data_IF_152627925328
#
_entry.id   IF_152627925328
#
_cell.length_a   1.000
_cell.length_b   1.000
_cell.length_c   1.000
_cell.angle_alpha   90.00
_cell.angle_beta   90.00
_cell.angle_gamma   90.00
#
_symmetry.space_group_name_H-M   'P 1'
#
loop_
_entity.id
_entity.type
_entity.pdbx_description
1 polymer ?
#
# COMPACT_ATOMS: atom_id res chain seq x y z
N UNK A 1 -5.07 13.78 44.75
CA UNK A 1 -4.44 15.34 45.68
C UNK A 1 -4.38 16.58 44.50
N UNK A 2 -2.91 16.39 44.23
CA UNK A 2 -2.75 17.00 43.08
C UNK A 2 -3.66 17.81 42.35
N UNK A 3 -4.09 17.15 41.64
CA UNK A 3 -5.61 17.16 40.65
C UNK A 3 -6.73 18.54 41.10
N UNK A 4 -7.06 17.78 42.30
CA UNK A 4 -8.12 18.85 42.75
C UNK A 4 -7.31 19.95 43.19
N UNK A 5 -5.90 20.25 44.19
CA UNK A 5 -5.25 20.80 44.39
C UNK A 5 -5.03 22.19 42.88
N UNK A 6 -4.60 21.56 41.76
CA UNK A 6 -4.39 22.76 40.93
C UNK A 6 -5.57 23.20 40.09
N UNK A 7 -6.66 22.50 40.20
CA UNK A 7 -8.03 22.91 39.54
C UNK A 7 -8.53 23.79 40.41
N UNK A 8 -8.40 23.90 42.30
CA UNK A 8 -8.13 25.14 42.69
C UNK A 8 -7.53 26.11 41.99
N UNK A 9 -6.44 25.92 42.24
CA UNK A 9 -5.40 27.03 41.97
C UNK A 9 -6.20 27.96 40.39
N UNK A 10 -6.42 27.28 39.24
CA UNK A 10 -6.98 27.89 38.41
C UNK A 10 -8.24 28.30 38.64
N UNK A 11 -8.98 27.83 39.81
CA UNK A 11 -10.18 28.32 39.80
C UNK A 11 -10.21 29.79 40.44
N UNK A 12 -9.03 30.28 41.59
CA UNK A 12 -9.20 30.74 42.25
C UNK A 12 -7.90 32.16 41.11
N UNK A 13 -7.23 31.74 40.11
CA UNK A 13 -6.70 32.52 39.20
C UNK A 13 -7.72 33.09 37.71
N UNK A 14 -8.91 31.97 38.13
CA UNK A 14 -10.52 32.46 37.07
C UNK A 14 -10.88 33.34 37.78
N UNK A 15 -11.28 33.30 39.76
CA UNK A 15 -11.87 34.24 40.07
C UNK A 15 -12.22 35.75 39.55
N UNK A 16 -12.88 36.24 39.26
CA UNK A 16 -12.98 37.49 39.05
C UNK A 16 -13.76 38.28 40.32
N UNK A 17 -12.92 38.84 41.33
CA UNK A 17 -13.82 39.73 42.10
C UNK A 17 -14.64 40.21 41.43
N UNK A 18 -16.50 40.06 42.02
CA UNK A 18 -17.76 40.83 41.41
C UNK A 18 -17.65 42.13 41.42
N UNK A 19 -17.05 42.88 42.20
CA UNK A 19 -16.80 44.70 42.11
C UNK A 19 -15.69 44.98 41.10
N UNK A 20 -14.55 44.03 40.73
CA UNK A 20 -14.12 44.14 39.73
C UNK A 20 -14.40 43.78 38.28
N UNK A 21 -15.77 43.10 38.17
CA UNK A 21 -16.27 42.81 36.89
C UNK A 21 -17.89 44.03 36.99
N UNK A 22 -18.05 44.21 37.93
CA UNK A 22 -19.70 45.27 38.08
C UNK A 22 -18.45 46.88 37.68
N UNK A 23 -17.25 47.09 37.73
CA UNK A 23 -16.94 48.46 37.59
C UNK A 23 -15.53 48.63 37.04
N UNK A 24 -15.49 47.57 36.19
CA UNK A 24 -14.18 47.57 34.94
C UNK A 24 -13.80 48.72 34.13
N UNK A 25 -14.71 49.75 34.05
CA UNK A 25 -14.69 50.75 33.36
C UNK A 25 -14.16 52.31 34.46
N UNK A 26 -14.04 51.60 35.61
CA UNK A 26 -13.42 52.23 36.93
C UNK A 26 -12.39 51.99 37.44
N UNK A 27 -12.01 50.79 37.56
CA UNK A 27 -11.07 50.55 38.25
C UNK A 27 -9.95 50.92 37.26
N UNK A 28 -8.52 51.30 38.05
CA UNK A 28 -7.46 51.51 37.68
C UNK A 28 -6.93 50.65 37.37
N UNK A 29 -6.98 49.88 36.17
CA UNK A 29 -5.50 48.26 36.39
C UNK A 29 -4.25 48.99 37.07
N UNK A 30 -3.72 48.42 37.56
CA UNK A 30 -2.26 47.72 38.48
C UNK A 30 -1.64 47.17 38.05
N UNK A 31 -1.03 46.88 36.77
CA UNK A 31 -0.26 46.08 36.15
C UNK A 31 0.73 44.91 37.07
N UNK A 32 0.88 46.08 38.18
CA UNK A 32 1.80 45.44 39.32
C UNK A 32 1.49 44.59 40.37
N UNK A 33 0.45 44.91 40.82
CA UNK A 33 -0.74 44.25 41.79
C UNK A 33 -0.98 42.78 40.91
N UNK A 34 -1.57 43.02 39.69
CA UNK A 34 -1.96 41.51 38.97
C UNK A 34 -0.11 40.69 38.99
N UNK A 35 0.77 41.12 38.13
CA UNK A 35 2.08 40.57 38.27
C UNK A 35 2.52 39.82 39.49
N UNK A 36 2.85 39.99 40.95
CA UNK A 36 2.84 39.66 42.05
C UNK A 36 1.60 38.73 42.49
N UNK A 37 0.40 38.96 42.32
CA UNK A 37 -0.51 37.56 42.66
C UNK A 37 -0.34 36.85 41.58
N UNK A 38 -0.10 36.71 40.04
CA UNK A 38 0.25 35.77 39.14
C UNK A 38 1.78 35.07 39.53
N UNK A 39 2.78 35.73 39.92
CA UNK A 39 4.30 35.17 40.88
C UNK A 39 3.79 34.22 42.07
N UNK A 40 2.65 34.93 42.64
CA UNK A 40 2.38 33.55 44.04
C UNK A 40 1.17 32.88 43.81
N UNK A 41 0.90 32.46 42.61
CA UNK A 41 0.39 31.36 41.75
C UNK A 41 1.20 30.07 41.09
N UNK A 42 2.04 31.46 40.56
CA UNK A 42 3.49 30.14 40.18
C UNK A 42 4.32 29.67 40.91
N UNK A 43 4.68 30.21 42.21
CA UNK A 43 5.16 29.63 43.31
C UNK A 43 4.25 28.59 43.97
N UNK A 44 3.16 28.51 44.23
CA UNK A 44 1.99 27.36 44.53
C UNK A 44 2.05 26.54 43.34
N UNK A 45 2.21 26.62 41.97
CA UNK A 45 2.37 25.57 41.72
C UNK A 45 3.54 25.23 41.34
N UNK A 46 4.00 25.88 40.97
CA UNK A 46 6.21 24.97 41.21
C UNK A 46 6.08 24.52 42.26
N UNK A 47 5.84 24.49 43.66
CA UNK A 47 5.77 23.59 45.00
C UNK A 47 4.72 22.03 44.74
N UNK A 48 3.95 21.72 44.28
CA UNK A 48 2.85 20.72 44.00
C UNK A 48 4.03 20.30 42.75
N UNK A 49 4.29 20.59 41.59
CA UNK A 49 4.69 20.26 40.69
C UNK A 49 6.62 19.75 41.26
N UNK A 50 7.04 20.08 41.97
CA UNK A 50 8.58 19.37 42.10
C UNK A 50 8.36 18.76 42.65
N UNK A 51 7.54 18.27 43.49
CA UNK A 51 7.22 17.19 44.64
C UNK A 51 6.80 15.98 44.12
N UNK A 52 5.53 16.24 42.89
CA UNK A 52 4.86 14.90 41.93
C UNK A 52 5.66 14.47 41.30
N UNK A 53 5.16 13.11 40.93
CA UNK A 53 6.14 12.17 40.15
C UNK A 53 5.63 12.73 38.77
N UNK A 54 6.02 12.23 37.43
CA UNK A 54 5.59 12.81 36.58
C UNK A 54 4.39 12.55 36.18
N UNK A 55 3.66 10.97 36.49
CA UNK A 55 2.59 10.67 36.03
C UNK A 55 1.44 11.61 36.68
N UNK A 56 1.68 12.13 37.73
CA UNK A 56 0.97 12.68 38.61
C UNK A 56 0.75 14.38 37.94
N UNK A 57 2.10 15.05 37.50
CA UNK A 57 2.16 16.23 36.75
C UNK A 57 1.47 15.89 35.40
N UNK A 58 1.35 15.08 35.10
CA UNK A 58 0.52 14.86 33.81
C UNK A 58 -0.37 15.13 34.02
N UNK A 59 -0.65 13.93 34.42
CA UNK A 59 -2.23 14.21 35.03
C UNK A 59 -3.12 15.78 34.87
N UNK A 60 -2.33 16.18 36.49
CA UNK A 60 -2.65 17.66 37.21
C UNK A 60 -2.58 18.71 35.82
N UNK A 61 -1.20 18.68 34.61
CA UNK A 61 -1.31 19.36 33.26
C UNK A 61 -2.58 19.15 32.29
N UNK A 62 -2.53 17.76 32.24
CA UNK A 62 -4.22 17.69 31.71
C UNK A 62 -5.37 18.32 31.93
N UNK A 63 -5.61 17.90 33.40
CA UNK A 63 -6.82 19.02 33.91
C UNK A 63 -6.28 20.37 33.90
N UNK A 64 -5.34 21.22 34.00
CA UNK A 64 -5.05 22.42 34.21
C UNK A 64 -5.59 22.66 32.45
N UNK A 65 -4.98 22.56 31.63
CA UNK A 65 -4.85 22.24 30.13
C UNK A 65 -6.73 22.63 29.66
N UNK A 66 -7.45 21.65 30.19
CA UNK A 66 -9.02 20.95 30.08
C UNK A 66 -9.58 22.75 30.88
N UNK A 67 -9.57 22.63 32.21
CA UNK A 67 -10.00 24.27 32.51
C UNK A 67 -9.79 25.24 32.01
N UNK A 68 -8.30 25.49 30.99
CA UNK A 68 -7.79 26.63 30.72
C UNK A 68 -8.78 26.57 29.11
N UNK A 69 -9.14 25.60 28.36
CA UNK A 69 -9.75 25.59 27.51
C UNK A 69 -11.24 25.93 27.27
N UNK A 70 -11.84 25.98 28.33
CA UNK A 70 -13.04 26.52 28.67
C UNK A 70 -13.46 28.09 28.71
N UNK A 71 -12.11 28.65 28.45
CA UNK A 71 -11.92 29.78 28.81
C UNK A 71 -12.56 31.04 27.33
N UNK A 72 -13.41 31.56 27.82
CA UNK A 72 -13.72 33.05 26.71
C UNK A 72 -12.92 34.29 26.74
N UNK A 73 -12.23 34.17 28.19
CA UNK A 73 -11.31 35.38 28.31
C UNK A 73 -9.92 34.79 27.80
N UNK A 74 -9.28 35.97 26.61
CA UNK A 74 -7.95 35.55 25.63
C UNK A 74 -6.87 36.30 27.04
N UNK A 75 -7.43 36.79 27.35
CA UNK A 75 -6.35 37.55 28.56
C UNK A 75 -5.75 36.14 29.41
N UNK A 76 -7.13 36.09 30.28
CA UNK A 76 -6.78 34.88 31.46
C UNK A 76 -5.77 33.90 30.41
N UNK A 77 -6.85 33.56 29.50
CA UNK A 77 -6.12 32.49 29.19
C UNK A 77 -4.50 32.43 28.59
N UNK A 78 -4.34 33.20 28.36
CA UNK A 78 -2.71 34.09 27.90
C UNK A 78 -1.83 33.73 29.00
N UNK A 79 -2.23 34.48 30.27
CA UNK A 79 -1.58 34.39 31.72
C UNK A 79 -1.63 32.62 32.05
N UNK A 80 -2.14 32.10 32.10
CA UNK A 80 -2.60 30.88 33.02
C UNK A 80 -1.10 30.01 31.32
N UNK A 81 -1.28 29.97 30.52
CA UNK A 81 -0.99 29.36 29.56
C UNK A 81 1.30 30.05 29.58
N UNK A 82 0.91 31.61 30.25
CA UNK A 82 2.44 31.64 30.57
C UNK A 82 3.09 31.45 31.32
N UNK A 83 1.94 31.17 32.70
CA UNK A 83 2.43 30.50 34.06
C UNK A 83 3.44 28.44 33.77
N UNK A 84 2.08 28.20 32.96
CA UNK A 84 3.45 26.96 32.02
C UNK A 84 4.35 26.78 31.93
N UNK A 85 4.21 28.17 30.71
CA UNK A 85 5.87 28.41 29.63
C UNK A 85 7.03 28.96 30.73
N UNK A 86 6.81 29.63 32.05
CA UNK A 86 7.84 29.84 33.36
C UNK A 86 8.38 28.69 33.65
N UNK A 87 7.28 27.98 34.34
CA UNK A 87 7.20 26.27 34.71
C UNK A 87 8.46 25.10 33.97
N UNK A 88 7.91 25.47 32.36
CA UNK A 88 9.19 24.68 31.78
C UNK A 88 10.31 25.32 31.49
N UNK A 89 10.50 26.60 31.69
CA UNK A 89 11.81 27.52 31.25
C UNK A 89 12.58 27.21 32.79
N UNK A 90 12.09 27.04 33.45
CA UNK A 90 12.63 27.04 34.87
C UNK A 90 13.03 25.60 35.18
N UNK A 91 13.34 24.40 34.49
CA UNK A 91 12.72 23.01 33.82
C UNK A 91 12.18 22.30 34.92
N UNK A 92 11.03 22.74 35.61
CA UNK A 92 10.44 22.03 36.88
C UNK A 92 9.25 21.02 36.20
N UNK A 93 8.87 21.10 34.50
CA UNK A 93 8.44 20.73 33.50
C UNK A 93 9.04 20.02 32.67
N UNK A 94 8.78 18.95 31.96
CA UNK A 94 9.61 19.08 30.77
C UNK A 94 8.80 19.46 29.32
N UNK A 95 9.18 20.07 28.63
CA UNK A 95 8.60 20.74 27.93
C UNK A 95 7.68 19.80 26.58
N UNK A 96 8.28 18.30 26.62
CA UNK A 96 7.82 17.53 25.93
C UNK A 96 6.78 16.88 26.20
N UNK A 97 6.49 16.81 27.73
CA UNK A 97 5.61 16.22 28.24
C UNK A 97 4.10 17.58 28.34
N UNK A 98 4.24 19.03 28.88
CA UNK A 98 3.30 19.86 27.81
C UNK A 98 2.68 20.08 26.63
N UNK A 99 3.64 19.96 25.58
CA UNK A 99 3.09 19.73 24.36
C UNK A 99 2.22 18.50 23.90
N UNK A 100 2.53 17.33 24.60
CA UNK A 100 1.96 16.15 24.19
C UNK A 100 0.86 16.34 25.10
N UNK A 101 0.66 16.75 25.98
CA UNK A 101 -0.54 17.20 26.50
C UNK A 101 -1.93 17.87 26.65
N UNK A 102 -0.77 18.89 25.72
CA UNK A 102 -1.89 20.45 24.78
C UNK A 102 -2.41 19.17 23.22
N UNK A 103 -1.51 18.51 22.58
CA UNK A 103 -2.01 18.18 21.76
C UNK A 103 -3.09 17.13 21.57
N UNK A 104 -2.88 16.24 22.73
CA UNK A 104 -3.82 14.88 23.44
C UNK A 104 -5.32 15.74 23.61
N UNK A 105 -5.09 17.29 23.81
CA UNK A 105 -6.45 17.76 24.65
C UNK A 105 -7.58 17.52 23.07
N UNK A 106 -8.90 17.23 23.63
CA UNK A 106 -10.28 17.02 22.87
C UNK A 106 -10.47 18.26 22.46
N UNK A 107 -10.31 19.35 23.03
CA UNK A 107 -10.66 20.66 23.34
C UNK A 107 -9.67 21.77 22.30
N UNK A 108 -8.78 21.21 21.88
CA UNK A 108 -8.24 21.68 20.68
C UNK A 108 -8.39 21.54 19.52
N UNK A 109 -9.59 22.10 19.25
CA UNK A 109 -10.01 22.48 18.06
C UNK A 109 -10.23 23.98 17.34
N UNK A 110 -9.76 23.64 16.14
CA UNK A 110 -9.76 24.96 15.58
C UNK A 110 -11.41 25.95 15.52
N UNK A 111 -12.14 25.86 15.97
CA UNK A 111 -13.42 26.29 16.54
C UNK A 111 -13.45 26.93 17.56
N UNK A 112 -12.55 26.61 18.31
CA UNK A 112 -12.16 27.49 19.71
C UNK A 112 -10.44 27.93 19.47
N UNK A 113 -11.21 29.16 18.54
CA UNK A 113 -9.80 30.19 18.11
C UNK A 113 -8.68 30.43 18.67
N UNK A 114 -9.12 30.86 20.04
CA UNK A 114 -8.47 31.40 21.02
C UNK A 114 -7.43 30.63 21.55
N UNK A 115 -8.19 29.26 22.16
CA UNK A 115 -7.46 28.46 22.80
C UNK A 115 -6.43 27.56 21.82
N UNK A 116 -6.78 27.59 20.49
CA UNK A 116 -5.97 27.10 19.82
C UNK A 116 -5.02 28.05 19.17
N UNK A 117 -5.03 29.26 18.79
CA UNK A 117 -4.01 30.07 19.11
C UNK A 117 -3.33 30.13 19.82
N UNK A 118 -3.52 30.40 21.34
CA UNK A 118 -2.70 30.46 22.05
C UNK A 118 -1.68 29.58 22.67
N UNK A 119 -2.23 27.99 22.47
CA UNK A 119 -1.77 26.66 22.41
C UNK A 119 -0.68 26.12 21.73
N UNK A 120 -0.52 27.14 20.16
CA UNK A 120 0.52 26.61 19.24
C UNK A 120 1.07 28.21 19.29
N UNK A 121 1.18 29.05 19.89
CA UNK A 121 1.90 29.77 20.50
C UNK A 121 2.92 29.60 21.03
N UNK A 122 2.23 28.75 22.65
CA UNK A 122 3.15 27.94 23.47
C UNK A 122 4.26 27.20 23.41
N UNK A 123 3.06 26.21 22.61
CA UNK A 123 4.34 25.32 21.80
C UNK A 123 5.56 25.50 20.96
N UNK A 124 5.58 26.97 20.43
CA UNK A 124 6.13 27.21 19.34
C UNK A 124 7.35 28.02 20.50
N UNK A 125 7.00 28.12 21.85
CA UNK A 125 7.97 29.03 22.25
C UNK A 125 8.97 27.83 23.51
N UNK A 126 8.08 26.81 23.91
CA UNK A 126 8.80 26.09 24.31
C UNK A 126 9.27 24.76 23.82
N UNK A 127 9.44 24.05 22.53
CA UNK A 127 9.38 23.53 21.26
C UNK A 127 10.87 23.16 21.68
N UNK A 128 11.92 24.18 22.07
CA UNK A 128 13.21 24.55 21.59
C UNK A 128 13.80 23.38 22.77
N UNK A 129 12.94 23.21 23.72
CA UNK A 129 13.51 22.45 25.36
C UNK A 129 13.49 20.58 24.79
N UNK A 130 13.01 20.27 23.99
CA UNK A 130 12.36 19.07 23.43
C UNK A 130 13.60 18.68 21.96
N UNK A 131 13.79 17.16 22.02
CA UNK A 131 14.88 16.56 21.58
C UNK A 131 14.52 16.19 19.66
N UNK A 132 15.18 15.98 19.38
CA UNK A 132 14.72 15.16 17.75
C UNK A 132 13.79 14.59 17.67
N UNK A 133 13.86 13.40 18.26
CA UNK A 133 12.90 12.41 18.43
C UNK A 133 11.65 13.22 18.96
N UNK A 134 11.41 14.18 19.74
CA UNK A 134 10.04 14.03 20.48
C UNK A 134 9.95 15.28 19.23
N UNK A 135 10.64 15.82 18.82
CA UNK A 135 9.64 16.93 18.23
C UNK A 135 9.35 16.46 16.77
N UNK A 136 9.59 15.27 16.14
CA UNK A 136 9.40 14.58 15.54
C UNK A 136 7.95 14.00 15.68
N UNK A 137 7.36 14.07 16.68
CA UNK A 137 6.41 12.68 17.50
C UNK A 137 5.43 14.43 17.32
N UNK A 138 5.44 15.45 18.11
CA UNK A 138 4.76 16.70 18.26
C UNK A 138 4.41 17.31 16.84
N UNK A 139 5.56 17.30 15.80
CA UNK A 139 5.13 17.25 14.80
C UNK A 139 3.93 16.80 13.66
N UNK A 140 3.94 15.46 14.13
CA UNK A 140 3.00 15.10 13.90
C UNK A 140 1.42 15.17 14.39
N UNK A 141 1.91 15.32 15.64
CA UNK A 141 0.56 15.55 16.29
C UNK A 141 -0.25 16.97 15.60
N UNK A 142 0.85 17.72 15.63
CA UNK A 142 0.23 19.15 15.29
C UNK A 142 -0.18 19.11 13.63
N UNK A 143 0.16 18.16 12.64
CA UNK A 143 0.12 18.05 11.14
C UNK A 143 -1.75 17.18 11.46
N UNK A 144 -1.55 16.23 12.71
CA UNK A 144 -2.90 15.63 12.04
C UNK A 144 -3.94 16.74 12.98
N UNK A 145 -3.84 17.37 13.63
CA UNK A 145 -4.80 19.18 14.05
C UNK A 145 -5.03 19.69 13.16
N UNK A 146 -3.68 20.18 12.44
CA UNK A 146 -3.99 20.84 11.54
C UNK A 146 -3.94 20.55 9.82
N UNK A 147 -4.02 19.79 9.98
CA UNK A 147 -4.68 18.88 8.53
C UNK A 147 -5.58 19.56 7.10
N UNK A 148 -6.89 20.18 8.33
CA UNK A 148 -7.51 21.09 7.50
C UNK A 148 -7.48 22.08 7.00
N UNK A 149 -6.25 22.99 7.50
CA UNK A 149 -6.12 23.81 7.27
C UNK A 149 -5.07 24.22 5.61
N UNK A 150 -5.89 25.29 4.97
CA UNK A 150 -5.49 25.22 3.51
C UNK A 150 -4.03 25.99 3.40
N UNK A 151 -3.74 27.04 4.27
CA UNK A 151 -2.52 27.62 4.77
C UNK A 151 -1.01 26.43 4.41
N UNK A 152 -1.70 25.42 5.06
CA UNK A 152 -0.70 24.45 5.97
C UNK A 152 0.00 23.69 4.52
N UNK A 153 -1.12 23.32 3.70
CA UNK A 153 -1.07 22.44 2.14
C UNK A 153 -0.03 23.32 1.54
N UNK A 154 0.09 24.29 1.21
CA UNK A 154 1.29 25.08 0.22
C UNK A 154 2.50 25.13 1.11
N UNK A 155 2.54 25.23 2.53
CA UNK A 155 3.90 25.12 3.45
C UNK A 155 4.29 23.74 2.94
N UNK A 156 3.66 22.98 3.82
CA UNK A 156 4.12 21.34 3.27
C UNK A 156 4.58 20.96 2.06
N UNK A 157 4.13 21.24 0.59
CA UNK A 157 4.58 21.34 -0.40
C UNK A 157 5.73 21.35 -0.94
N UNK A 158 6.19 23.04 -0.63
CA UNK A 158 7.30 23.61 -0.71
C UNK A 158 8.02 22.51 0.20
N UNK A 159 7.85 22.52 0.94
CA UNK A 159 8.87 21.55 2.27
C UNK A 159 9.05 20.11 1.14
N UNK A 160 7.86 19.35 1.04
CA UNK A 160 8.38 18.27 0.20
C UNK A 160 9.13 18.71 -1.08
N UNK A 161 8.64 19.36 -1.36
CA UNK A 161 9.76 19.71 -2.96
C UNK A 161 10.74 19.74 -2.74
N UNK A 162 11.19 20.57 -1.59
CA UNK A 162 12.73 20.84 -0.99
C UNK A 162 13.58 19.28 -1.53
N UNK A 163 12.85 18.33 -0.96
CA UNK A 163 13.69 17.24 -1.14
C UNK A 163 13.76 16.51 -1.86
N UNK A 164 13.54 16.90 -3.75
CA UNK A 164 13.06 16.52 -4.82
C UNK A 164 14.73 16.22 -5.66
N UNK A 165 15.80 16.95 -4.80
CA UNK A 165 17.85 16.86 -5.13
C UNK A 165 18.03 15.52 -4.26
N UNK A 166 17.31 15.74 -3.00
CA UNK A 166 17.55 14.24 -2.37
C UNK A 166 17.32 13.25 -2.87
N UNK A 167 15.87 13.06 -3.42
CA UNK A 167 15.09 11.65 -4.31
C UNK A 167 16.31 11.35 -5.34
N UNK A 168 16.90 12.71 -6.24
CA UNK A 168 17.26 12.32 -7.35
C UNK A 168 18.75 11.89 -7.13
N UNK A 169 19.58 12.38 -6.11
CA UNK A 169 20.70 11.73 -5.92
C UNK A 169 20.51 10.34 -5.54
N UNK A 170 19.62 9.39 -4.72
CA UNK A 170 18.85 8.18 -3.97
C UNK A 170 18.43 7.61 -5.56
N UNK A 171 18.37 8.02 -6.56
CA UNK A 171 17.80 7.31 -7.86
C UNK A 171 18.55 7.27 -9.23
N UNK A 172 18.10 6.25 -10.09
CA UNK A 172 18.60 5.97 -11.32
C UNK A 172 18.10 6.58 -11.97
N UNK A 173 18.90 7.81 -13.21
CA UNK A 173 18.51 8.50 -14.26
C UNK A 173 17.87 7.61 -15.02
N UNK A 174 16.55 7.51 -15.71
CA UNK A 174 15.92 6.66 -16.58
C UNK A 174 15.57 5.12 -16.29
N UNK A 175 15.47 5.11 -14.78
CA UNK A 175 15.64 3.52 -14.26
C UNK A 175 14.31 2.32 -14.76
N UNK A 176 12.82 3.88 -15.54
CA UNK A 176 12.52 2.91 -15.22
C UNK A 176 12.04 2.01 -17.04
N UNK A 177 12.83 3.19 -17.58
CA UNK A 177 13.23 2.97 -19.52
C UNK A 177 14.65 1.57 -19.87
N UNK A 178 15.18 1.81 -18.29
CA UNK A 178 16.64 0.46 -18.63
C UNK A 178 15.94 -0.92 -18.69
N UNK A 179 16.32 -1.94 -19.38
CA UNK A 179 15.94 -3.18 -19.62
C UNK A 179 17.16 -3.76 -18.91
N UNK A 180 17.26 -5.44 -18.28
CA UNK A 180 18.46 -6.12 -17.63
C UNK A 180 18.90 -6.93 -19.23
N UNK A 181 19.43 -7.94 -19.19
CA UNK A 181 20.05 -8.58 -20.50
C UNK A 181 19.69 -10.03 -18.98
N UNK A 182 18.80 -11.05 -19.29
CA UNK A 182 18.29 -12.07 -18.54
C UNK A 182 19.46 -12.93 -18.89
N UNK A 183 20.30 -12.98 -17.05
CA UNK A 183 21.10 -13.80 -17.58
C UNK A 183 20.95 -15.27 -16.36
N UNK A 184 21.73 -16.35 -16.98
CA UNK A 184 20.73 -17.80 -16.19
C UNK A 184 22.06 -18.12 -15.32
N UNK A 185 22.71 -17.53 -15.08
CA UNK A 185 24.05 -17.61 -13.96
C UNK A 185 23.43 -17.35 -13.05
N UNK A 186 23.35 -18.02 -11.78
CA UNK A 186 22.54 -17.63 -10.33
C UNK A 186 23.19 -16.51 -9.46
N UNK A 187 24.06 -15.76 -9.96
CA UNK A 187 24.69 -14.38 -9.51
C UNK A 187 23.61 -13.76 -8.44
N UNK A 188 22.52 -14.75 -7.83
CA UNK A 188 21.90 -13.99 -6.96
C UNK A 188 22.33 -13.16 -5.71
N UNK A 189 23.56 -13.26 -5.38
CA UNK A 189 24.46 -13.01 -4.55
C UNK A 189 24.96 -11.40 -4.26
N UNK A 190 24.16 -10.69 -5.09
CA UNK A 190 24.88 -9.42 -5.56
C UNK A 190 23.62 -9.04 -4.51
N UNK A 191 24.60 -8.04 -3.47
CA UNK A 191 23.73 -7.38 -2.54
C UNK A 191 22.83 -6.13 -2.79
N UNK A 192 22.73 -6.16 -4.01
CA UNK A 192 22.14 -4.81 -4.52
C UNK A 192 21.57 -5.15 -5.83
N UNK A 193 19.56 -5.48 -6.02
CA UNK A 193 18.82 -6.20 -7.25
C UNK A 193 18.18 -5.06 -7.58
N UNK A 194 18.77 -4.14 -8.63
CA UNK A 194 18.14 -2.66 -8.79
C UNK A 194 17.18 -2.67 -9.10
N UNK A 195 16.56 -3.86 -9.75
CA UNK A 195 15.25 -4.02 -10.39
C UNK A 195 14.23 -5.10 -9.57
N UNK A 196 14.68 -4.60 -8.18
CA UNK A 196 13.41 -5.15 -7.29
C UNK A 196 12.40 -4.80 -7.38
N UNK A 197 11.21 -5.00 -7.19
CA UNK A 197 10.06 -4.73 -7.04
C UNK A 197 8.70 -5.56 -6.05
N UNK A 198 8.06 -4.65 -5.55
CA UNK A 198 7.20 -5.29 -4.94
C UNK A 198 6.26 -5.68 -5.19
N UNK A 199 6.09 -7.45 -4.56
CA UNK A 199 5.18 -8.30 -5.68
C UNK A 199 3.42 -7.77 -5.39
N UNK A 200 3.36 -7.13 -4.95
CA UNK A 200 1.76 -6.86 -4.79
C UNK A 200 1.34 -5.64 -5.50
N UNK A 201 2.54 -4.86 -6.01
CA UNK A 201 1.85 -3.42 -6.61
C UNK A 201 3.05 -3.32 -8.07
N UNK A 202 3.75 -3.79 -8.05
CA UNK A 202 4.86 -4.37 -9.21
C UNK A 202 5.80 -2.59 -9.20
N UNK A 203 5.56 -1.55 -8.06
CA UNK A 203 6.85 -0.76 -7.84
C UNK A 203 7.69 -0.96 -7.34
N UNK A 204 8.85 -0.14 -8.25
CA UNK A 204 10.03 -0.01 -7.18
C UNK A 204 10.34 -0.14 -5.88
N UNK A 205 11.46 -0.50 -5.33
CA UNK A 205 11.41 -1.15 -3.96
C UNK A 205 12.30 0.22 -3.71
N UNK A 206 11.65 1.37 -3.38
CA UNK A 206 12.39 2.56 -3.48
C UNK A 206 12.52 2.86 -2.01
N UNK A 207 13.92 3.98 -1.69
CA UNK A 207 14.53 3.96 0.21
C UNK A 207 13.61 5.16 0.40
N UNK A 208 12.91 4.97 1.65
CA UNK A 208 12.46 6.16 2.46
C UNK A 208 11.39 6.64 1.55
N UNK A 209 10.94 8.05 2.56
CA UNK A 209 9.38 8.57 1.55
C UNK A 209 10.59 9.67 1.40
N UNK A 210 10.45 9.74 0.06
CA UNK A 210 10.92 11.12 -1.07
C UNK A 210 10.04 11.53 -1.95
N UNK A 211 10.11 12.50 -2.27
CA UNK A 211 9.21 13.11 -3.69
C UNK A 211 10.27 12.59 -4.88
N UNK A 212 9.95 11.06 -4.73
CA UNK A 212 10.71 10.50 -6.40
C UNK A 212 9.83 10.94 -7.21
N UNK A 213 9.91 10.63 -8.55
CA UNK A 213 9.92 11.21 -9.66
C UNK A 213 8.73 9.91 -10.02
N UNK A 214 7.57 10.39 -10.74
CA UNK A 214 6.31 9.45 -10.96
C UNK A 214 6.77 8.53 -11.76
N UNK A 215 7.21 8.29 -12.83
CA UNK A 215 7.79 7.16 -13.12
C UNK A 215 8.56 5.90 -12.97
N UNK A 216 9.06 6.47 -11.45
CA UNK A 216 9.31 5.33 -10.48
C UNK A 216 8.35 5.25 -9.27
N UNK A 217 7.82 5.87 -8.77
CA UNK A 217 6.15 5.35 -8.36
C UNK A 217 5.24 4.38 -9.03
N UNK A 218 5.05 4.64 -10.06
CA UNK A 218 4.26 3.21 -11.33
C UNK A 218 4.40 2.13 -10.94
N UNK A 219 4.30 0.99 -11.73
CA UNK A 219 3.97 -0.11 -11.72
C UNK A 219 5.15 -0.49 -12.51
N UNK A 220 5.95 -1.08 -12.81
CA UNK A 220 6.69 -1.41 -14.26
C UNK A 220 6.51 -2.41 -14.25
N UNK A 221 5.54 -2.21 -15.31
CA UNK A 221 4.59 -4.12 -15.87
C UNK A 221 5.96 -4.17 -17.27
N UNK A 222 6.20 -2.85 -17.93
CA UNK A 222 7.22 -3.36 -19.66
C UNK A 222 8.06 -3.91 -18.85
N UNK A 223 9.17 -3.65 -17.74
CA UNK A 223 10.18 -4.19 -17.38
C UNK A 223 9.64 -6.15 -17.24
N UNK A 224 8.79 -6.30 -16.07
CA UNK A 224 8.37 -7.28 -16.02
C UNK A 224 7.89 -8.23 -17.15
N UNK A 225 7.19 -8.07 -17.93
CA UNK A 225 6.98 -8.52 -18.86
C UNK A 225 7.87 -8.94 -20.34
N UNK A 226 9.13 -7.77 -20.08
CA UNK A 226 10.20 -8.18 -20.88
C UNK A 226 11.01 -9.52 -20.07
N UNK A 227 11.46 -9.22 -18.51
CA UNK A 227 11.91 -10.70 -18.33
C UNK A 227 11.31 -11.83 -18.83
N UNK A 228 9.78 -11.36 -18.40
CA UNK A 228 9.52 -12.86 -18.51
C UNK A 228 9.28 -13.58 -19.70
N UNK A 229 9.15 -12.47 -21.18
CA UNK A 229 9.40 -12.95 -22.36
C UNK A 229 10.33 -14.14 -22.24
N UNK A 230 11.82 -13.65 -21.86
CA UNK A 230 13.26 -14.12 -22.13
C UNK A 230 13.04 -15.51 -21.53
N UNK A 231 13.16 -16.80 -22.49
CA UNK A 231 14.00 -17.79 -22.01
C UNK A 231 15.14 -17.97 -20.52
N UNK A 232 14.88 -18.97 -19.96
CA UNK A 232 15.59 -18.59 -18.70
C UNK A 232 15.84 -17.90 -17.71
N UNK A 233 14.54 -16.83 -17.35
CA UNK A 233 14.09 -15.62 -16.60
C UNK A 233 13.14 -16.42 -15.08
N UNK A 234 13.24 -17.59 -14.95
CA UNK A 234 13.11 -17.72 -13.71
C UNK A 234 13.50 -17.31 -12.34
N UNK A 235 15.42 -17.30 -12.40
CA UNK A 235 15.42 -16.91 -11.06
C UNK A 235 15.86 -15.20 -11.35
N UNK A 236 16.00 -14.99 -12.01
CA UNK A 236 16.02 -13.48 -12.51
C UNK A 236 14.40 -13.13 -12.11
N UNK A 237 13.10 -13.70 -12.35
CA UNK A 237 12.22 -13.20 -11.74
C UNK A 237 11.87 -13.48 -10.24
N UNK A 238 11.72 -14.25 -10.07
CA UNK A 238 12.10 -14.89 -8.34
C UNK A 238 12.72 -13.40 -7.14
N UNK A 239 14.27 -13.40 -7.92
CA UNK A 239 14.90 -12.45 -7.39
C UNK A 239 13.77 -10.63 -7.67
N UNK A 240 14.04 -10.47 -8.45
CA UNK A 240 13.24 -9.86 -8.79
C UNK A 240 12.06 -9.13 -7.59
N UNK A 241 10.79 -10.09 -7.74
CA UNK A 241 9.87 -10.44 -6.61
C UNK A 241 10.29 -10.54 -5.40
N UNK A 242 11.34 -11.09 -4.77
CA UNK A 242 11.93 -11.20 -3.55
C UNK A 242 11.13 -12.47 -3.36
N UNK A 243 10.65 -13.88 -4.40
CA UNK A 243 9.90 -14.50 -4.54
C UNK A 243 10.61 -15.71 -4.17
N UNK A 244 10.72 -16.36 -2.75
CA UNK A 244 11.74 -17.61 -2.70
C UNK A 244 11.00 -19.10 -3.10
N UNK A 245 11.38 -20.16 -3.28
CA UNK A 245 10.85 -20.83 -4.49
C UNK A 245 10.52 -22.17 -2.93
N UNK A 246 11.34 -22.34 -2.09
CA UNK A 246 10.77 -22.90 -0.90
C UNK A 246 8.95 -22.13 -0.06
N UNK A 247 9.13 -21.02 -0.34
CA UNK A 247 8.32 -20.71 0.32
C UNK A 247 6.42 -20.66 -0.78
N UNK A 248 5.89 -21.11 -0.72
CA UNK A 248 4.73 -21.51 -1.25
C UNK A 248 3.46 -19.83 -1.18
N UNK A 249 3.94 -19.02 -1.86
CA UNK A 249 3.45 -17.63 -2.36
C UNK A 249 2.73 -16.75 -3.17
N UNK A 250 1.06 -17.03 -3.43
CA UNK A 250 0.58 -16.50 -4.71
C UNK A 250 0.80 -15.49 -5.05
N UNK A 251 1.52 -14.68 -6.39
CA UNK A 251 1.50 -13.49 -6.35
C UNK A 251 0.75 -13.26 -7.62
N UNK A 252 -0.67 -12.95 -7.52
CA UNK A 252 -1.76 -12.32 -7.92
C UNK A 252 -1.26 -10.97 -9.29
N UNK A 253 -0.44 -10.33 -8.95
CA UNK A 253 0.12 -9.31 -10.24
C UNK A 253 1.05 -10.42 -10.97
N UNK A 254 1.88 -11.14 -10.58
CA UNK A 254 2.21 -12.17 -12.03
C UNK A 254 1.03 -13.09 -12.21
N UNK A 255 0.39 -13.84 -11.65
CA UNK A 255 -0.94 -14.14 -12.82
C UNK A 255 -1.47 -13.60 -13.77
N UNK A 256 -1.61 -12.23 -13.18
CA UNK A 256 -2.10 -11.25 -14.80
C UNK A 256 -1.22 -10.92 -15.66
N UNK A 257 0.17 -10.60 -15.05
CA UNK A 257 1.20 -10.69 -16.14
C UNK A 257 1.47 -11.70 -17.33
N UNK A 258 0.98 -12.76 -16.81
CA UNK A 258 1.02 -14.14 -17.12
C UNK A 258 -0.38 -14.27 -18.08
N UNK A 259 -1.53 -13.43 -17.95
CA UNK A 259 -2.83 -13.81 -18.79
C UNK A 259 -2.37 -12.65 -19.70
N UNK A 260 -1.92 -11.71 -18.91
CA UNK A 260 -2.08 -11.01 -20.37
C UNK A 260 -0.62 -11.51 -21.39
N UNK A 261 0.52 -11.92 -20.73
CA UNK A 261 1.40 -12.21 -22.01
C UNK A 261 1.00 -13.39 -22.90
N UNK A 262 -0.29 -14.19 -22.19
CA UNK A 262 -0.78 -15.41 -23.05
C UNK A 262 -1.96 -14.66 -24.11
N UNK A 263 -2.32 -13.58 -23.90
CA UNK A 263 -3.24 -12.57 -24.98
C UNK A 263 -2.35 -12.13 -25.95
N UNK A 264 -1.12 -11.76 -25.42
CA UNK A 264 -0.51 -11.35 -27.02
C UNK A 264 -0.47 -11.43 -28.03
N UNK A 265 0.26 -13.10 -28.07
CA UNK A 265 0.38 -13.87 -28.81
C UNK A 265 -1.51 -14.26 -29.53
N UNK A 266 -2.10 -14.63 -29.04
CA UNK A 266 -3.53 -14.71 -29.28
C UNK A 266 -3.77 -13.58 -30.59
N UNK A 267 -3.59 -12.45 -30.48
CA UNK A 267 -3.54 -10.49 -30.90
C UNK A 267 -2.66 -11.17 -32.12
N UNK A 268 -1.99 -11.51 -32.11
CA UNK A 268 -0.64 -11.33 -32.99
C UNK A 268 -1.18 -12.47 -34.21
N UNK A 269 -1.73 -13.98 -33.44
CA UNK A 269 -2.36 -14.68 -34.92
C UNK A 269 -3.49 -14.54 -35.61
N UNK A 270 -3.79 -13.54 -34.73
CA UNK A 270 -5.39 -12.61 -35.80
C UNK A 270 -4.72 -11.86 -36.36
N UNK A 271 -3.17 -11.64 -36.54
CA UNK A 271 -2.77 -10.67 -37.71
C UNK A 271 -1.83 -11.52 -38.77
N UNK A 272 -1.77 -12.21 -38.60
CA UNK A 272 -0.62 -13.25 -38.94
C UNK A 272 -1.51 -14.15 -40.42
N UNK A 273 -0.91 -14.18 -41.48
CA UNK A 273 -1.18 -15.02 -42.47
C UNK A 273 -1.33 -16.68 -42.45
N UNK A 274 -1.94 -17.28 -42.82
CA UNK A 274 -2.12 -18.79 -42.27
C UNK A 274 -1.28 -19.72 -43.06
N UNK A 275 0.02 -19.46 -43.92
CA UNK A 275 0.66 -19.82 -44.90
C UNK A 275 1.94 -20.25 -44.17
N UNK A 276 2.85 -19.28 -43.01
CA UNK A 276 3.75 -20.01 -42.07
C UNK A 276 3.63 -20.92 -41.50
N UNK A 277 3.45 -22.22 -41.46
CA UNK A 277 3.84 -23.65 -39.82
C UNK A 277 4.59 -23.05 -39.14
N UNK A 278 5.54 -22.53 -38.86
CA UNK A 278 6.45 -21.90 -37.82
C UNK A 278 6.61 -20.75 -37.29
N UNK A 279 5.90 -19.74 -37.29
CA UNK A 279 5.18 -18.11 -37.24
C UNK A 279 6.01 -18.23 -35.90
N UNK A 280 6.35 -16.98 -35.75
CA UNK A 280 7.36 -16.65 -34.41
C UNK A 280 6.39 -16.33 -33.32
N UNK A 281 5.38 -16.08 -33.63
CA UNK A 281 4.12 -16.53 -31.95
C UNK A 281 4.12 -18.93 -31.68
N UNK A 282 4.73 -19.28 -32.49
CA UNK A 282 4.64 -20.59 -32.11
C UNK A 282 6.09 -20.68 -31.09
N UNK A 283 7.12 -20.31 -31.09
CA UNK A 283 7.86 -20.01 -30.02
C UNK A 283 7.39 -19.62 -28.74
N UNK A 284 7.25 -18.05 -28.84
CA UNK A 284 6.24 -17.87 -27.39
C UNK A 284 5.34 -18.57 -27.01
N UNK A 285 4.47 -19.16 -26.99
CA UNK A 285 3.39 -20.44 -27.13
C UNK A 285 3.78 -21.57 -25.90
N UNK A 286 5.46 -21.97 -26.93
CA UNK A 286 5.80 -22.95 -25.88
C UNK A 286 6.85 -22.48 -25.06
N UNK A 287 7.61 -21.53 -25.21
CA UNK A 287 7.85 -20.88 -24.14
C UNK A 287 6.78 -20.34 -22.76
N UNK A 288 6.12 -19.62 -23.13
CA UNK A 288 4.92 -19.62 -21.96
C UNK A 288 4.03 -20.57 -21.39
N UNK A 289 3.91 -22.01 -22.23
CA UNK A 289 3.64 -23.42 -21.63
C UNK A 289 5.09 -23.75 -20.80
N UNK A 290 6.15 -23.64 -21.01
CA UNK A 290 7.08 -23.92 -20.03
C UNK A 290 6.88 -22.61 -18.54
N UNK A 291 6.52 -21.71 -18.82
CA UNK A 291 7.07 -20.81 -17.61
C UNK A 291 5.31 -20.93 -16.65
N UNK A 292 4.60 -20.94 -17.66
CA UNK A 292 3.20 -21.05 -16.65
C UNK A 292 3.28 -22.71 -15.87
N UNK A 293 3.72 -24.02 -16.39
CA UNK A 293 3.52 -24.90 -15.78
C UNK A 293 4.67 -24.56 -14.32
N UNK A 294 5.60 -23.86 -14.54
CA UNK A 294 7.09 -23.77 -13.32
C UNK A 294 6.06 -23.13 -12.40
N UNK A 295 5.29 -21.66 -13.11
CA UNK A 295 4.79 -20.58 -11.59
C UNK A 295 3.75 -21.91 -11.32
N UNK A 296 2.87 -22.59 -11.60
CA UNK A 296 2.08 -22.96 -11.25
C UNK A 296 2.33 -24.11 -9.99
N UNK A 297 3.60 -24.75 -10.65
CA UNK A 297 4.00 -25.70 -10.00
C UNK A 297 4.67 -25.52 -8.72
N UNK A 298 5.29 -24.40 -8.99
CA UNK A 298 5.63 -24.20 -7.00
C UNK A 298 4.56 -23.28 -6.39
N UNK A 299 3.62 -23.21 -6.84
CA UNK A 299 2.88 -21.81 -6.35
C UNK A 299 2.88 -20.86 -6.10
N UNK A 300 3.63 -19.68 -7.22
CA UNK A 300 2.81 -18.49 -7.47
C UNK A 300 1.96 -18.30 -8.03
N UNK A 301 1.31 -19.38 -9.28
CA UNK A 301 0.29 -18.97 -9.41
C UNK A 301 -0.72 -19.85 -9.04
N UNK A 302 -2.06 -19.46 -9.79
CA UNK A 302 -3.05 -20.72 -9.30
C UNK A 302 -3.67 -20.99 -11.11
N UNK A 303 -4.21 -22.17 -11.07
CA UNK A 303 -4.51 -22.63 -12.54
C UNK A 303 -5.96 -22.21 -12.53
N UNK A 304 -6.63 -22.31 -12.11
CA UNK A 304 -7.97 -21.94 -11.76
C UNK A 304 -8.22 -20.31 -12.42
N UNK A 305 -7.25 -19.61 -11.43
CA UNK A 305 -7.40 -17.69 -11.57
C UNK A 305 -6.62 -17.63 -13.25
N UNK A 306 -5.88 -17.83 -13.18
CA UNK A 306 -5.29 -17.78 -14.81
C UNK A 306 -6.39 -18.10 -16.08
N UNK A 307 -7.01 -19.31 -15.63
CA UNK A 307 -7.76 -19.59 -16.88
C UNK A 307 -9.09 -18.73 -16.50
N UNK A 308 -9.40 -18.29 -15.54
CA UNK A 308 -10.69 -17.42 -15.38
C UNK A 308 -10.00 -16.04 -15.62
N UNK A 309 -8.96 -15.19 -15.39
CA UNK A 309 -8.51 -14.63 -16.26
C UNK A 309 -8.17 -14.41 -17.20
N UNK A 310 -7.67 -15.37 -18.19
CA UNK A 310 -7.85 -15.37 -19.85
C UNK A 310 -9.18 -15.18 -20.03
N UNK A 311 -10.36 -15.94 -19.63
CA UNK A 311 -11.96 -15.81 -20.13
C UNK A 311 -12.08 -14.06 -19.96
N UNK A 312 -12.04 -13.74 -18.56
CA UNK A 312 -12.51 -12.80 -18.40
C UNK A 312 -12.02 -11.48 -19.54
N UNK A 313 -11.02 -11.65 -20.13
CA UNK A 313 -10.21 -10.47 -21.07
C UNK A 313 -10.54 -11.31 -22.10
N UNK A 314 -10.86 -12.39 -22.63
CA UNK A 314 -11.04 -12.71 -24.10
C UNK A 314 -12.88 -12.64 -24.37
N UNK A 315 -13.70 -12.55 -23.15
CA UNK A 315 -14.95 -12.02 -23.66
C UNK A 315 -15.39 -10.78 -24.36
N UNK A 316 -15.96 -11.04 -25.30
CA UNK A 316 -16.17 -9.89 -25.93
C UNK A 316 -15.40 -9.63 -27.32
N UNK A 317 -14.30 -10.47 -27.38
CA UNK A 317 -12.79 -10.62 -28.35
C UNK A 317 -13.19 -11.46 -29.21
N UNK A 318 -12.96 -11.57 -30.65
CA UNK A 318 -12.98 -12.43 -31.33
C UNK A 318 -11.82 -13.15 -31.55
N UNK A 319 -11.19 -13.30 -30.47
CA UNK A 319 -9.79 -14.29 -31.29
C UNK A 319 -9.73 -15.48 -30.84
N UNK A 320 -9.78 -16.20 -32.15
CA UNK A 320 -10.08 -17.96 -32.51
C UNK A 320 -8.71 -18.02 -33.46
N UNK A 321 -7.88 -17.51 -33.79
CA UNK A 321 -6.98 -18.41 -34.37
C UNK A 321 -6.16 -18.93 -33.63
N UNK A 322 -5.32 -18.23 -32.17
CA UNK A 322 -4.89 -18.86 -31.46
C UNK A 322 -5.41 -19.34 -30.23
N UNK A 323 -6.75 -20.39 -30.45
CA UNK A 323 -7.09 -20.80 -29.39
C UNK A 323 -6.37 -22.29 -29.22
N UNK A 324 -6.09 -23.16 -30.36
CA UNK A 324 -5.59 -24.40 -29.98
C UNK A 324 -4.55 -24.38 -29.79
N UNK A 325 -3.22 -22.95 -29.80
CA UNK A 325 -1.98 -23.05 -29.12
C UNK A 325 -2.45 -22.71 -27.44
N UNK A 326 -3.45 -21.91 -27.48
CA UNK A 326 -3.79 -21.50 -26.21
C UNK A 326 -4.42 -22.88 -25.22
N UNK A 327 -5.07 -23.77 -25.69
CA UNK A 327 -5.58 -25.03 -25.37
C UNK A 327 -3.71 -26.52 -25.09
N UNK A 328 -3.72 -25.96 -25.85
CA UNK A 328 -2.36 -26.77 -25.89
C UNK A 328 -1.02 -26.19 -24.81
N UNK A 329 -1.11 -25.13 -24.30
CA UNK A 329 -0.56 -24.72 -23.05
C UNK A 329 -1.08 -24.87 -22.16
N UNK A 330 -2.82 -24.97 -21.85
CA UNK A 330 -2.74 -25.05 -20.75
C UNK A 330 -3.49 -26.73 -20.23
N UNK A 331 -3.40 -27.24 -21.68
CA UNK A 331 -2.96 -29.22 -21.56
C UNK A 331 -1.97 -29.82 -20.90
N UNK A 332 -0.82 -29.35 -21.31
CA UNK A 332 0.34 -29.93 -20.76
C UNK A 332 0.39 -29.21 -19.09
N UNK A 333 -0.21 -28.29 -18.38
CA UNK A 333 -0.28 -28.30 -16.76
C UNK A 333 -1.44 -29.13 -16.56
N UNK A 334 -2.75 -29.44 -17.29
CA UNK A 334 -3.74 -29.85 -17.01
C UNK A 334 -2.87 -32.14 -16.82
N UNK A 335 -2.54 -32.59 -17.82
CA UNK A 335 -2.16 -33.64 -18.23
C UNK A 335 -1.32 -33.81 -17.07
N UNK A 336 -0.54 -33.11 -16.85
CA UNK A 336 0.63 -33.48 -15.77
C UNK A 336 0.27 -33.45 -14.10
N UNK A 337 -0.87 -32.91 -13.85
CA UNK A 337 -1.23 -32.14 -12.69
C UNK A 337 -2.45 -32.78 -12.00
N UNK A 338 -3.30 -33.55 -12.84
CA UNK A 338 -4.82 -33.94 -12.56
C UNK A 338 -4.89 -34.60 -11.49
N UNK A 339 -3.93 -35.77 -11.81
CA UNK A 339 -4.13 -37.03 -10.70
C UNK A 339 -3.60 -36.43 -9.26
N UNK A 340 -2.50 -35.55 -9.06
CA UNK A 340 -2.96 -34.71 -7.66
C UNK A 340 -3.28 -33.43 -7.34
N UNK A 341 -4.63 -33.51 -8.15
CA UNK A 341 -5.02 -32.01 -7.72
C UNK A 341 -6.83 -32.69 -7.77
N UNK A 342 -7.60 -31.85 -7.28
CA UNK A 342 -9.30 -32.37 -7.18
C UNK A 342 -9.22 -31.38 -8.68
N UNK A 343 -10.77 -32.01 -9.33
CA UNK A 343 -11.18 -32.03 -10.61
C UNK A 343 -11.74 -30.51 -10.20
N UNK A 344 -12.22 -29.93 -9.29
CA UNK A 344 -12.52 -28.75 -8.76
C UNK A 344 -11.56 -27.37 -9.55
N UNK A 345 -10.32 -27.53 -9.64
CA UNK A 345 -9.29 -26.94 -10.17
C UNK A 345 -9.19 -26.86 -11.62
N UNK A 346 -10.11 -27.70 -11.64
CA UNK A 346 -9.39 -27.60 -13.60
C UNK A 346 -11.29 -27.31 -14.14
N UNK A 347 -12.30 -27.40 -13.45
CA UNK A 347 -13.36 -26.79 -14.38
C UNK A 347 -13.60 -25.37 -14.82
N UNK A 348 -12.78 -24.24 -14.46
CA UNK A 348 -12.98 -23.55 -15.06
C UNK A 348 -12.35 -23.12 -16.53
N UNK A 349 -11.64 -24.23 -17.04
CA UNK A 349 -11.21 -25.05 -18.16
C UNK A 349 -12.79 -24.77 -19.21
N UNK A 350 -13.80 -25.01 -18.79
CA UNK A 350 -15.08 -25.50 -19.84
C UNK A 350 -15.91 -23.91 -19.79
N UNK A 351 -15.52 -23.43 -19.28
CA UNK A 351 -16.22 -21.48 -19.29
C UNK A 351 -15.02 -21.15 -20.37
N UNK A 352 -14.00 -21.06 -20.69
CA UNK A 352 -13.15 -20.55 -21.54
C UNK A 352 -13.27 -21.80 -22.92
N UNK A 353 -13.23 -22.68 -22.70
CA UNK A 353 -13.91 -23.69 -24.16
C UNK A 353 -15.01 -23.37 -24.61
N UNK A 354 -15.76 -22.71 -23.75
CA UNK A 354 -17.34 -22.74 -24.67
C UNK A 354 -17.53 -21.42 -25.13
N UNK A 355 -16.83 -20.43 -24.53
CA UNK A 355 -16.23 -19.18 -25.41
C UNK A 355 -14.87 -19.20 -26.41
N UNK A 356 -14.32 -19.83 -26.42
CA UNK A 356 -13.14 -20.23 -27.35
C UNK A 356 -13.89 -21.48 -29.02
N UNK A 357 -14.47 -22.05 -28.68
CA UNK A 357 -14.94 -22.88 -29.21
C UNK A 357 -17.02 -22.93 -29.44
N UNK A 358 -17.28 -22.00 -30.06
CA UNK A 358 -18.89 -21.73 -29.85
C UNK A 358 -19.35 -22.43 -31.46
N UNK A 359 -18.48 -23.37 -31.64
CA UNK A 359 -19.38 -24.06 -33.07
C UNK A 359 -20.13 -25.58 -32.25
N UNK A 360 -21.36 -25.46 -33.09
CA UNK A 360 -22.41 -26.86 -32.63
C UNK A 360 -21.92 -27.86 -33.42
N UNK A 361 -21.18 -27.94 -34.74
CA UNK A 361 -20.92 -28.94 -35.58
C UNK A 361 -19.76 -30.03 -35.06
N UNK A 362 -19.68 -30.76 -35.26
CA UNK A 362 -18.35 -31.81 -35.18
C UNK A 362 -17.12 -31.08 -35.40
N UNK A 363 -16.14 -30.55 -34.57
CA UNK A 363 -15.17 -29.85 -35.00
C UNK A 363 -13.82 -31.35 -36.03
N UNK A 364 -13.48 -31.24 -36.98
CA UNK A 364 -13.01 -32.06 -37.92
C UNK A 364 -11.79 -32.78 -37.49
N UNK A 365 -11.34 -34.18 -37.79
CA UNK A 365 -10.16 -34.56 -37.11
C UNK A 365 -8.88 -33.97 -38.00
N UNK A 366 -8.06 -33.29 -37.80
CA UNK A 366 -7.10 -32.68 -37.91
C UNK A 366 -5.98 -33.84 -39.11
N UNK A 367 -5.15 -33.40 -39.71
CA UNK A 367 -4.21 -33.71 -40.38
C UNK A 367 -3.29 -34.83 -39.56
N UNK A 368 -2.97 -35.83 -39.25
CA UNK A 368 -2.09 -36.08 -38.39
C UNK A 368 -0.81 -36.52 -39.08
N UNK A 369 -0.66 -36.31 -40.11
CA UNK A 369 0.76 -35.87 -40.74
C UNK A 369 1.49 -34.38 -40.27
N UNK A 370 0.66 -33.69 -39.86
CA UNK A 370 1.12 -32.23 -39.63
C UNK A 370 1.72 -32.11 -37.96
N UNK A 371 2.17 -31.49 -37.83
CA UNK A 371 2.80 -30.98 -36.48
C UNK A 371 1.53 -30.42 -35.21
N UNK A 372 1.03 -29.64 -36.25
CA UNK A 372 0.16 -28.91 -35.40
C UNK A 372 -1.09 -29.55 -35.21
N UNK A 373 -1.42 -30.70 -35.13
CA UNK A 373 -2.58 -31.76 -35.05
C UNK A 373 -2.44 -31.95 -33.40
N UNK A 374 -1.54 -31.61 -32.94
CA UNK A 374 -1.20 -32.11 -31.46
C UNK A 374 -1.92 -30.69 -30.87
N UNK A 375 -1.91 -29.76 -31.42
CA UNK A 375 -2.42 -28.37 -30.51
C UNK A 375 -3.97 -28.44 -30.99
N UNK A 376 -4.54 -28.96 -32.21
CA UNK A 376 -5.79 -28.95 -32.75
C UNK A 376 -6.39 -29.64 -31.72
N UNK A 377 -5.72 -31.13 -31.57
CA UNK A 377 -6.86 -32.41 -30.60
C UNK A 377 -6.61 -31.70 -28.81
N UNK A 378 -5.77 -30.64 -28.76
CA UNK A 378 -5.40 -30.77 -27.39
C UNK A 378 -6.98 -30.07 -26.39
N UNK A 379 -7.84 -29.44 -27.00
CA UNK A 379 -9.02 -29.34 -26.34
C UNK A 379 -9.92 -30.54 -26.28
N UNK A 380 -10.07 -31.59 -26.86
CA UNK A 380 -10.43 -33.26 -26.63
C UNK A 380 -10.00 -33.81 -25.82
N UNK A 381 -7.95 -33.44 -25.75
CA UNK A 381 -7.29 -34.16 -24.92
C UNK A 381 -7.77 -33.67 -23.16
N UNK A 382 -7.73 -32.34 -23.35
CA UNK A 382 -8.30 -32.02 -21.97
C UNK A 382 -9.42 -32.18 -21.71
N UNK A 383 -9.97 -32.53 -22.55
CA UNK A 383 -12.21 -33.16 -22.02
C UNK A 383 -11.62 -34.54 -21.68
N UNK A 384 -10.57 -35.31 -22.38
CA UNK A 384 -10.70 -36.66 -21.92
C UNK A 384 -9.73 -36.70 -20.09
N UNK A 385 -8.76 -36.15 -19.97
CA UNK A 385 -8.54 -35.89 -18.43
C UNK A 385 -9.59 -35.88 -17.67
N UNK A 386 -10.51 -34.55 -18.08
CA UNK A 386 -11.44 -34.13 -17.24
C UNK A 386 -12.23 -35.34 -16.69
N UNK A 387 -12.64 -36.45 -18.19
CA UNK A 387 -13.60 -37.12 -17.84
C UNK A 387 -13.31 -38.27 -17.16
N UNK A 388 -11.97 -38.77 -17.19
CA UNK A 388 -11.57 -39.90 -16.66
C UNK A 388 -10.83 -39.23 -15.39
N UNK A 389 -11.24 -37.92 -14.78
CA UNK A 389 -10.90 -37.58 -13.14
C UNK A 389 -11.71 -37.14 -12.61
N UNK A 390 -13.17 -37.03 -13.67
CA UNK A 390 -14.66 -37.47 -13.20
C UNK A 390 -14.93 -38.76 -12.84
N UNK A 391 -14.93 -39.63 -13.68
CA UNK A 391 -14.84 -40.96 -13.24
C UNK A 391 -14.35 -41.11 -11.77
N UNK A 392 -12.96 -41.33 -11.75
CA UNK A 392 -12.31 -41.12 -10.76
C UNK A 392 -12.62 -40.66 -8.84
N UNK A 393 -13.25 -39.51 -9.30
CA UNK A 393 -13.91 -39.19 -8.50
C UNK A 393 -15.89 -39.44 -8.28
N UNK A 394 -16.05 -39.77 -8.47
CA UNK A 394 -17.51 -40.31 -9.10
C UNK A 394 -18.44 -39.60 -9.50
N UNK A 395 -18.00 -38.49 -9.97
CA UNK A 395 -18.79 -37.23 -10.32
C UNK A 395 -19.14 -37.53 -12.40
N UNK A 396 -20.42 -36.89 -12.60
CA UNK A 396 -21.19 -37.50 -13.85
C UNK A 396 -20.26 -36.12 -14.57
N UNK A 397 -20.07 -36.17 -16.04
CA UNK A 397 -19.56 -35.02 -16.68
C UNK A 397 -19.67 -35.79 -18.41
N UNK A 398 -20.03 -35.29 -18.94
CA UNK A 398 -20.66 -35.41 -20.46
C UNK A 398 -19.64 -34.69 -21.55
N UNK A 399 -19.14 -35.94 -22.51
CA UNK A 399 -18.42 -34.52 -23.80
C UNK A 399 -19.31 -34.05 -24.65
N UNK A 400 -18.71 -32.66 -25.30
CA UNK A 400 -19.47 -31.87 -25.84
C UNK A 400 -19.42 -32.23 -27.19
N UNK A 401 -20.93 -32.16 -27.74
CA UNK A 401 -20.99 -32.76 -29.02
C UNK A 401 -19.85 -32.74 -30.57
N UNK A 402 -19.66 -31.23 -30.41
CA UNK A 402 -18.81 -30.78 -31.30
C UNK A 402 -17.28 -31.09 -31.33
N UNK A 403 -16.73 -31.90 -29.90
CA UNK A 403 -15.95 -32.38 -29.90
C UNK A 403 -15.59 -34.26 -30.51
N UNK A 404 -16.38 -34.60 -30.49
CA UNK A 404 -17.13 -36.20 -30.87
C UNK A 404 -16.38 -36.99 -31.82
N UNK A 405 -16.39 -36.41 -33.18
CA UNK A 405 -15.68 -36.40 -34.35
C UNK A 405 -14.19 -36.91 -33.67
N UNK A 406 -13.47 -35.92 -32.87
CA UNK A 406 -12.28 -35.68 -32.48
C UNK A 406 -11.77 -37.18 -31.36
N UNK A 407 -12.70 -37.07 -30.66
CA UNK A 407 -12.95 -38.29 -29.67
C UNK A 407 -12.87 -39.99 -30.50
N UNK A 408 -13.79 -40.30 -31.11
CA UNK A 408 -14.03 -41.16 -32.16
C UNK A 408 -12.98 -41.57 -32.82
#
# INVERSE_FOLDING_TARGET
MADTQVANIVNEILRVETVEEAFSGFLVHKPEEENERLSMYQKKLSAIMTTSSAEVQEAAIRQYITLTAVLTNRYKMKQLLGILENLVNTNILQARMLCDCILTSEKLIYKNSDFWIECFCLIRRIIGGVDYKGVREIMKGCREKAQTLPKLAKLLTTFVESFKPCAQMVSIIGHSQMLPVVEFSGYSDHLVNPWRLDPATLRFALKGNLPYDEDLLRPQISLLRHVLQQPYSRDMMCSMLGLQKQHKQRCIALEDQLVELMILPMEKCEQENEEDEMSSTHWCWLHLSSQVIYLILIGFASFPNIVMGLHNKLIGHDLKKGRDHLMWVLLQFISGSIQRNPLANFLPIIKLYELLYPEKEPLPVPDCARAHCTHQMAVVCIWMHLLKKAESELKTMTLPQNLKVQYE
#
